data_IF_422902539222
#
_entry.id   IF_422902539222
#
_cell.length_a   1.000
_cell.length_b   1.000
_cell.length_c   1.000
_cell.angle_alpha   90.00
_cell.angle_beta   90.00
_cell.angle_gamma   90.00
#
_symmetry.space_group_name_H-M   'P 1'
#
loop_
_entity.id
_entity.type
_entity.pdbx_description
1 polymer ?
#
# COMPACT_ATOMS: atom_id res chain seq x y z
N UNK A 1 27.30 -21.52 28.82
CA UNK A 1 26.59 -22.76 27.70
C UNK A 1 25.28 -21.85 27.65
N UNK A 2 24.37 -21.60 27.93
CA UNK A 2 22.94 -21.07 28.14
C UNK A 2 23.08 -19.37 27.04
N UNK A 3 23.92 -19.10 27.19
CA UNK A 3 24.33 -17.71 26.89
C UNK A 3 24.50 -17.56 25.18
N UNK A 4 25.34 -19.03 25.14
CA UNK A 4 26.34 -19.36 23.46
C UNK A 4 24.98 -20.13 22.94
N UNK A 5 23.76 -20.76 23.25
CA UNK A 5 22.44 -21.05 22.76
C UNK A 5 21.56 -19.79 22.02
N UNK A 6 21.66 -19.23 22.99
CA UNK A 6 20.20 -17.71 22.90
C UNK A 6 21.29 -17.13 21.97
N UNK A 7 22.65 -16.41 21.45
CA UNK A 7 23.14 -15.89 20.57
C UNK A 7 23.06 -16.88 19.53
N UNK A 8 22.99 -17.87 19.16
CA UNK A 8 22.67 -19.14 18.01
C UNK A 8 21.66 -19.06 17.71
N UNK A 9 20.55 -19.11 18.18
CA UNK A 9 18.99 -19.08 18.35
C UNK A 9 18.38 -18.04 17.60
N UNK A 10 19.21 -16.40 18.28
CA UNK A 10 18.87 -14.78 17.83
C UNK A 10 19.40 -15.29 16.20
N UNK A 11 20.78 -15.47 15.78
CA UNK A 11 21.38 -15.28 14.50
C UNK A 11 20.19 -16.48 13.61
N UNK A 12 20.22 -17.32 14.04
CA UNK A 12 19.19 -18.36 13.14
C UNK A 12 18.22 -17.47 12.90
N UNK A 13 17.75 -17.48 13.57
CA UNK A 13 16.49 -16.07 13.20
C UNK A 13 16.74 -15.24 12.52
N UNK A 14 17.43 -14.17 12.79
CA UNK A 14 17.96 -12.93 12.07
C UNK A 14 18.44 -13.53 10.69
N UNK A 15 19.00 -14.51 10.29
CA UNK A 15 19.01 -15.28 8.79
C UNK A 15 17.61 -15.60 8.50
N UNK A 16 16.64 -16.12 9.04
CA UNK A 16 15.61 -16.42 8.14
C UNK A 16 14.67 -15.27 7.62
N UNK A 17 14.74 -13.98 8.59
CA UNK A 17 13.87 -12.87 8.03
C UNK A 17 14.79 -12.07 6.99
N UNK A 18 15.20 -12.59 6.54
CA UNK A 18 15.94 -11.92 4.83
C UNK A 18 15.02 -12.17 3.57
N UNK A 19 14.04 -11.37 2.94
CA UNK A 19 13.38 -11.75 2.09
C UNK A 19 14.39 -11.73 0.70
N UNK A 20 13.71 -13.38 -0.31
CA UNK A 20 14.76 -13.44 -1.11
C UNK A 20 14.40 -11.90 -2.25
N UNK A 21 14.93 -12.17 -2.89
CA UNK A 21 14.86 -11.02 -3.75
C UNK A 21 14.02 -11.74 -5.37
N UNK A 22 13.06 -11.33 -5.10
CA UNK A 22 12.11 -11.90 -6.32
C UNK A 22 13.03 -11.38 -7.69
N UNK A 23 13.45 -12.48 -8.43
CA UNK A 23 14.33 -12.15 -9.55
C UNK A 23 12.50 -11.88 -10.47
N UNK A 24 12.43 -10.95 -10.78
CA UNK A 24 11.37 -10.32 -12.04
C UNK A 24 12.49 -10.74 -13.01
N UNK A 25 12.18 -11.52 -13.93
CA UNK A 25 13.08 -12.50 -15.04
C UNK A 25 11.92 -11.77 -16.41
N UNK A 26 12.31 -10.81 -16.61
CA UNK A 26 12.06 -9.98 -17.77
C UNK A 26 12.87 -10.50 -19.01
N UNK A 27 12.22 -10.87 -20.06
CA UNK A 27 12.65 -11.70 -21.40
C UNK A 27 12.24 -10.72 -22.11
N UNK A 28 13.89 -9.80 -22.36
CA UNK A 28 13.73 -8.98 -23.50
C UNK A 28 13.78 -9.27 -25.13
N UNK A 29 12.82 -9.04 -25.92
CA UNK A 29 12.68 -9.19 -27.35
C UNK A 29 13.68 -8.69 -27.90
N UNK A 30 13.68 -9.70 -29.26
CA UNK A 30 13.49 -9.31 -30.69
C UNK A 30 14.67 -8.79 -31.17
N UNK A 31 15.84 -9.07 -31.53
CA UNK A 31 16.52 -8.62 -32.88
C UNK A 31 17.25 -9.79 -34.11
N UNK A 32 16.54 -10.19 -34.79
CA UNK A 32 17.15 -10.39 -36.41
C UNK A 32 15.97 -10.01 -37.11
N UNK A 33 16.83 -9.44 -37.69
CA UNK A 33 16.90 -8.58 -38.98
C UNK A 33 18.14 -8.90 -40.46
N UNK A 34 17.67 -9.62 -40.72
CA UNK A 34 19.57 -10.03 -41.55
C UNK A 34 19.15 -11.13 -42.75
N UNK A 35 18.92 -10.57 -44.18
CA UNK A 35 18.69 -11.82 -44.81
C UNK A 35 19.59 -12.64 -45.37
N UNK A 36 19.27 -13.90 -45.63
CA UNK A 36 19.67 -15.15 -46.36
C UNK A 36 18.54 -15.11 -47.69
N UNK A 37 20.35 -14.30 -48.64
CA UNK A 37 20.38 -14.98 -50.11
C UNK A 37 21.06 -16.25 -50.26
N UNK A 38 20.41 -17.45 -50.18
CA UNK A 38 21.02 -18.39 -50.90
C UNK A 38 20.78 -18.49 -52.76
N UNK A 39 22.32 -18.18 -52.73
CA UNK A 39 22.91 -18.11 -54.59
C UNK A 39 23.43 -19.50 -54.13
N UNK A 40 22.29 -20.24 -55.24
CA UNK A 40 22.56 -21.93 -55.11
C UNK A 40 21.80 -22.57 -56.42
N UNK A 41 22.65 -22.64 -57.50
CA UNK A 41 22.31 -23.08 -58.92
C UNK A 41 22.02 -24.81 -58.75
N UNK A 42 20.82 -24.62 -58.73
CA UNK A 42 20.72 -26.30 -58.93
C UNK A 42 19.90 -26.51 -60.88
N UNK A 43 20.30 -27.49 -61.21
CA UNK A 43 20.17 -27.96 -62.30
C UNK A 43 19.28 -28.58 -62.42
N UNK A 44 18.47 -28.48 -63.49
CA UNK A 44 17.17 -28.82 -63.87
C UNK A 44 16.79 -30.05 -64.62
N UNK A 45 15.92 -30.70 -64.05
CA UNK A 45 15.67 -32.47 -64.60
C UNK A 45 14.42 -31.67 -65.50
N UNK A 46 13.96 -31.88 -66.79
CA UNK A 46 12.90 -31.72 -67.10
C UNK A 46 11.76 -32.67 -66.86
N UNK A 47 10.94 -32.52 -66.01
CA UNK A 47 9.51 -33.58 -65.96
C UNK A 47 8.46 -32.49 -66.39
N UNK A 48 8.51 -32.28 -67.48
CA UNK A 48 7.89 -31.36 -68.10
C UNK A 48 6.42 -32.40 -68.84
N UNK A 49 5.45 -32.87 -68.21
CA UNK A 49 4.22 -33.37 -68.21
C UNK A 49 3.69 -31.67 -68.04
N UNK A 50 3.51 -31.25 -69.25
CA UNK A 50 2.40 -29.98 -69.19
C UNK A 50 0.84 -30.58 -69.24
N UNK A 51 0.63 -30.71 -68.40
CA UNK A 51 -0.86 -30.96 -67.95
C UNK A 51 -1.42 -29.41 -67.79
N UNK A 52 -2.54 -28.67 -68.23
CA UNK A 52 -3.29 -27.48 -67.52
C UNK A 52 -3.91 -27.86 -66.79
N UNK A 53 -4.11 -27.54 -65.23
CA UNK A 53 -4.68 -27.91 -64.67
C UNK A 53 -5.69 -26.85 -64.55
N UNK A 54 -6.67 -26.40 -64.68
CA UNK A 54 -7.75 -25.08 -64.19
C UNK A 54 -7.25 -24.76 -62.97
N UNK A 55 -6.69 -23.50 -62.70
CA UNK A 55 -6.34 -23.61 -61.23
C UNK A 55 -7.89 -22.26 -60.86
N UNK A 56 -8.78 -23.27 -60.76
CA UNK A 56 -10.03 -22.41 -60.29
C UNK A 56 -9.68 -22.18 -58.28
N UNK A 57 -9.21 -20.57 -58.65
CA UNK A 57 -8.83 -19.91 -57.25
C UNK A 57 -10.71 -19.57 -56.41
N UNK A 58 -10.67 -20.07 -55.64
CA UNK A 58 -12.25 -19.69 -54.43
C UNK A 58 -11.90 -18.26 -54.12
N UNK A 59 -12.96 -17.24 -54.44
CA UNK A 59 -12.93 -16.12 -54.10
C UNK A 59 -13.30 -16.06 -52.67
N UNK A 60 -12.73 -16.46 -51.80
CA UNK A 60 -13.42 -15.88 -50.44
C UNK A 60 -13.80 -14.84 -50.27
N UNK A 61 -15.20 -14.19 -49.73
CA UNK A 61 -15.66 -13.36 -49.23
C UNK A 61 -15.05 -13.41 -47.26
N UNK A 62 -14.70 -12.42 -47.44
CA UNK A 62 -14.73 -12.15 -45.63
C UNK A 62 -16.07 -12.00 -44.69
N UNK A 63 -16.06 -12.53 -44.13
CA UNK A 63 -17.21 -12.74 -43.29
C UNK A 63 -16.52 -11.91 -42.24
N UNK A 64 -17.45 -10.75 -42.12
CA UNK A 64 -17.54 -9.83 -41.29
C UNK A 64 -18.35 -9.91 -39.86
N UNK A 65 -17.43 -10.36 -38.66
CA UNK A 65 -17.69 -11.03 -38.09
C UNK A 65 -18.40 -9.44 -36.77
N UNK A 66 -19.01 -8.82 -36.21
CA UNK A 66 -19.20 -8.02 -35.18
C UNK A 66 -18.49 -7.83 -34.09
N UNK A 67 -17.42 -7.23 -33.57
CA UNK A 67 -16.68 -7.20 -32.44
C UNK A 67 -17.86 -7.09 -31.60
N UNK A 68 -17.96 -7.50 -30.46
CA UNK A 68 -18.64 -7.60 -28.99
C UNK A 68 -18.32 -6.17 -28.63
N UNK A 69 -19.49 -6.06 -27.93
CA UNK A 69 -19.88 -4.90 -27.18
C UNK A 69 -18.85 -4.99 -25.92
N UNK A 70 -18.26 -3.50 -25.84
CA UNK A 70 -17.75 -3.70 -24.41
C UNK A 70 -18.69 -3.04 -23.72
N UNK A 71 -18.89 -4.01 -22.38
CA UNK A 71 -19.54 -3.20 -21.28
C UNK A 71 -18.43 -3.16 -19.89
N UNK A 72 -18.47 -1.29 -19.64
CA UNK A 72 -17.67 -1.26 -18.42
C UNK A 72 -18.38 -1.20 -17.17
N UNK A 73 -17.50 -1.88 -16.79
CA UNK A 73 -18.38 -1.81 -14.91
C UNK A 73 -17.80 -0.42 -14.41
N UNK A 74 -19.35 0.02 -13.50
CA UNK A 74 -19.04 1.28 -13.06
C UNK A 74 -17.56 0.76 -11.95
N UNK A 75 -17.29 1.76 -11.18
CA UNK A 75 -16.29 1.60 -10.65
C UNK A 75 -17.12 1.54 -8.68
N UNK A 76 -16.28 1.01 -8.30
CA UNK A 76 -16.64 0.27 -6.77
C UNK A 76 -16.60 1.75 -5.60
N UNK A 77 -17.45 2.26 -4.91
CA UNK A 77 -17.81 2.79 -3.74
C UNK A 77 -16.00 2.81 -2.69
N UNK A 78 -15.61 4.02 -3.16
CA UNK A 78 -14.60 4.36 -1.98
C UNK A 78 -14.82 3.88 -0.44
N UNK A 79 -13.55 3.28 -0.31
CA UNK A 79 -13.55 3.16 1.48
C UNK A 79 -14.32 4.28 2.55
N UNK A 80 -15.19 3.97 3.35
CA UNK A 80 -15.70 5.39 4.48
C UNK A 80 -14.45 5.21 5.17
N UNK A 81 -13.84 6.25 5.85
CA UNK A 81 -12.25 6.20 6.67
C UNK A 81 -13.37 7.07 8.19
N UNK A 82 -13.89 6.10 8.73
CA UNK A 82 -13.87 6.52 10.64
C UNK A 82 -12.80 6.53 10.97
N UNK A 83 -12.97 7.99 11.85
CA UNK A 83 -12.36 8.57 12.86
C UNK A 83 -12.04 7.93 14.25
N UNK A 84 -11.26 7.83 14.64
CA UNK A 84 -11.22 6.93 15.84
C UNK A 84 -11.37 7.89 17.19
N UNK A 85 -12.32 7.26 18.20
CA UNK A 85 -12.55 8.57 19.20
C UNK A 85 -11.93 9.00 19.91
N UNK A 86 -11.41 10.43 20.46
CA UNK A 86 -10.60 10.08 21.24
C UNK A 86 -10.45 9.52 22.30
N UNK A 87 -9.09 9.24 22.98
CA UNK A 87 -9.80 8.65 24.46
C UNK A 87 -9.64 9.77 25.47
N UNK A 88 -10.84 8.88 26.69
CA UNK A 88 -11.08 10.09 27.76
C UNK A 88 -10.09 9.55 28.05
N UNK A 89 -9.73 10.96 28.33
CA UNK A 89 -8.10 11.28 29.34
C UNK A 89 -9.16 11.95 30.58
N UNK A 90 -8.82 11.74 31.52
CA UNK A 90 -8.66 12.44 32.65
C UNK A 90 -7.53 13.78 32.90
N UNK A 91 -8.65 15.14 32.89
CA UNK A 91 -7.92 15.91 32.77
C UNK A 91 -7.61 17.19 34.09
N UNK A 92 -7.80 16.52 35.34
CA UNK A 92 -8.18 17.03 36.95
C UNK A 92 -7.91 16.37 37.41
N UNK A 93 -7.19 16.40 38.50
CA UNK A 93 -7.02 15.64 39.67
C UNK A 93 -6.59 16.56 40.81
N UNK A 94 -8.01 16.33 41.68
CA UNK A 94 -7.90 17.38 42.75
C UNK A 94 -7.25 16.37 44.34
N UNK A 95 -7.03 17.80 44.68
CA UNK A 95 -6.28 17.83 45.95
C UNK A 95 -6.22 18.78 47.54
N UNK A 96 -6.07 18.27 48.40
CA UNK A 96 -6.84 19.27 49.60
C UNK A 96 -6.19 21.35 49.34
N UNK A 97 -4.80 20.69 49.12
CA UNK A 97 -4.36 22.19 48.72
C UNK A 97 -4.00 22.83 47.36
N UNK A 98 -4.88 22.18 46.42
CA UNK A 98 -4.66 22.66 45.21
C UNK A 98 -5.54 21.52 44.08
N UNK A 99 -5.39 21.47 42.86
CA UNK A 99 -5.41 20.27 41.76
C UNK A 99 -4.05 20.80 40.60
N UNK A 100 -3.99 19.76 40.17
CA UNK A 100 -3.12 19.26 38.56
C UNK A 100 -3.96 18.95 37.32
N UNK A 101 -4.10 20.34 36.78
CA UNK A 101 -4.35 20.11 35.48
C UNK A 101 -3.69 19.83 34.12
N UNK A 102 -4.40 18.44 33.50
CA UNK A 102 -3.27 18.22 32.15
C UNK A 102 -3.49 19.21 30.88
N UNK A 103 -2.55 19.81 30.47
CA UNK A 103 -2.54 20.33 29.16
C UNK A 103 -2.08 19.65 28.16
N UNK A 104 -2.37 20.41 27.33
CA UNK A 104 -1.97 19.85 26.10
C UNK A 104 -3.12 19.14 25.28
N UNK A 105 -2.64 18.20 23.92
CA UNK A 105 -3.67 17.28 23.09
C UNK A 105 -2.99 15.66 23.02
N UNK A 106 -1.67 16.24 23.39
CA UNK A 106 -1.28 14.44 22.88
C UNK A 106 -0.60 14.69 21.19
N UNK A 107 -1.47 15.48 20.69
CA UNK A 107 -1.30 15.30 18.67
C UNK A 107 -0.16 16.49 18.56
N UNK A 108 -0.22 17.74 19.13
CA UNK A 108 0.14 19.05 18.35
C UNK A 108 0.81 18.90 19.35
N UNK A 109 0.34 19.17 21.08
CA UNK A 109 1.30 19.45 21.95
C UNK A 109 1.25 18.74 23.18
N UNK A 110 2.72 18.17 23.72
CA UNK A 110 2.67 17.38 24.62
C UNK A 110 1.67 17.83 25.85
N UNK A 111 1.35 16.21 26.59
CA UNK A 111 0.58 16.48 27.36
C UNK A 111 1.76 16.57 28.76
N UNK A 112 1.31 17.81 30.00
CA UNK A 112 1.80 18.46 30.68
C UNK A 112 0.78 18.33 31.86
N UNK A 113 1.51 18.11 32.76
CA UNK A 113 0.65 18.21 34.62
C UNK A 113 1.23 19.84 35.05
N UNK A 114 -0.16 20.65 35.23
CA UNK A 114 0.28 21.44 35.58
C UNK A 114 -0.13 21.79 37.13
N UNK A 115 0.31 21.96 38.32
CA UNK A 115 0.43 22.77 39.80
C UNK A 115 -0.59 24.04 39.71
N UNK A 116 -1.99 24.12 40.28
CA UNK A 116 -2.92 25.08 40.39
C UNK A 116 -3.16 25.02 42.11
N UNK A 117 -2.56 25.78 42.81
CA UNK A 117 -2.81 26.19 43.83
C UNK A 117 -4.35 26.66 44.33
N UNK A 118 -4.64 26.18 45.51
CA UNK A 118 -5.72 27.18 45.94
C UNK A 118 -6.03 28.51 46.51
N UNK A 119 -6.88 28.91 45.99
CA UNK A 119 -7.07 31.10 46.25
C UNK A 119 -6.79 30.80 47.79
N UNK A 120 -6.00 31.74 48.36
CA UNK A 120 -5.90 32.09 50.09
C UNK A 120 -7.24 31.82 50.27
N UNK A 121 -7.74 32.02 51.73
CA UNK A 121 -9.33 32.17 51.99
C UNK A 121 -9.27 33.62 52.37
N UNK A 122 -10.91 34.10 52.02
CA UNK A 122 -11.35 35.17 52.03
C UNK A 122 -11.11 35.58 53.74
N UNK A 123 -10.77 37.21 53.62
CA UNK A 123 -10.56 37.60 54.86
C UNK A 123 -11.65 37.22 55.71
N UNK A 124 -11.39 37.07 57.37
CA UNK A 124 -12.82 37.44 58.05
C UNK A 124 -13.63 38.12 58.31
N UNK A 125 -15.08 38.31 57.79
CA UNK A 125 -15.52 39.65 57.82
C UNK A 125 -15.87 40.28 59.09
N UNK A 126 -16.30 41.52 59.46
CA UNK A 126 -16.09 42.17 61.10
C UNK A 126 -17.30 41.48 61.85
N UNK A 127 -17.13 41.61 63.14
CA UNK A 127 -17.80 40.82 63.85
C UNK A 127 -19.30 41.26 63.69
N UNK A 128 -20.59 40.33 64.10
CA UNK A 128 -21.95 40.98 64.12
C UNK A 128 -21.92 41.92 65.03
N UNK A 129 -22.58 43.29 64.60
CA UNK A 129 -23.12 44.31 65.79
C UNK A 129 -23.88 43.54 66.54
N UNK A 130 -23.38 43.76 67.88
CA UNK A 130 -24.32 43.79 69.37
C UNK A 130 -25.81 44.20 69.26
N UNK A 131 -26.57 43.68 69.51
CA UNK A 131 -28.10 43.81 69.49
C UNK A 131 -27.60 45.18 70.51
N UNK A 132 -28.97 46.18 70.28
CA UNK A 132 -29.14 47.44 71.03
C UNK A 132 -29.68 46.93 72.36
#
# INVERSE_FOLDING_TARGET
>A
MKKALAILGLLAILTALVPMAAEAGGRHHGFHRGGRVFVGVGVGVPCCGFYPWPYYYPYYYPSYYPAPAVVYSSPAPAPTYTQPQAPQVEREVVFAEGRYILQGDGVSTPYKWVWVPNPPAPPSGPPPSAPR
#
